data_IF_191886410745
#
_entry.id   IF_191886410745
#
_cell.length_a   1.000
_cell.length_b   1.000
_cell.length_c   1.000
_cell.angle_alpha   90.00
_cell.angle_beta   90.00
_cell.angle_gamma   90.00
#
_symmetry.space_group_name_H-M   'P 1'
#
loop_
_entity.id
_entity.type
_entity.pdbx_description
1 polymer ?
#
# COMPACT_ATOMS: atom_id res chain seq x y z
N UNK A 1 13.53 -4.62 4.05
CA UNK A 1 12.47 -3.40 3.12
C UNK A 1 10.55 -4.24 3.34
N UNK A 2 11.02 -5.52 2.69
CA UNK A 2 9.53 -6.16 2.66
C UNK A 2 9.04 -5.89 4.19
N UNK A 3 9.37 -6.57 5.42
CA UNK A 3 8.80 -6.63 6.37
C UNK A 3 7.80 -5.42 6.71
N UNK A 4 8.36 -4.40 6.59
CA UNK A 4 7.94 -2.46 6.80
C UNK A 4 6.26 -2.59 6.27
N UNK A 5 6.27 -3.28 5.06
CA UNK A 5 5.46 -2.89 4.01
C UNK A 5 4.12 -3.59 4.43
N UNK A 6 4.40 -4.73 4.92
CA UNK A 6 3.20 -5.41 5.82
C UNK A 6 2.97 -5.04 6.74
N UNK A 7 3.81 -4.43 7.62
CA UNK A 7 3.38 -3.83 9.15
C UNK A 7 2.63 -2.60 8.68
N UNK A 8 2.92 -1.69 7.82
CA UNK A 8 2.04 -0.50 7.24
C UNK A 8 0.94 -0.59 6.65
N UNK A 9 0.61 -1.94 5.62
CA UNK A 9 -0.63 -1.87 5.11
C UNK A 9 -1.23 -2.74 6.24
N UNK A 10 -0.15 -3.37 7.47
CA UNK A 10 -1.70 -4.17 8.51
C UNK A 10 -2.47 -2.96 9.68
N UNK A 11 -1.44 -1.91 9.78
CA UNK A 11 -1.88 -0.82 10.74
C UNK A 11 -2.71 0.06 9.78
N UNK A 12 -2.35 0.35 8.58
CA UNK A 12 -3.67 1.20 7.64
C UNK A 12 -4.79 0.81 7.65
N UNK A 13 -5.03 -1.18 7.07
CA UNK A 13 -6.40 -1.53 7.41
C UNK A 13 -6.88 -1.69 9.02
N UNK A 14 -6.17 -1.68 10.47
CA UNK A 14 -6.54 -1.58 11.44
C UNK A 14 -7.06 0.02 11.75
N UNK A 15 -6.58 0.88 11.04
CA UNK A 15 -7.04 1.85 11.33
C UNK A 15 -8.42 2.57 10.79
N UNK A 16 -8.68 2.03 9.58
CA UNK A 16 -9.79 2.11 8.93
C UNK A 16 -10.92 1.06 9.25
N UNK A 17 -10.63 -0.16 9.38
CA UNK A 17 -11.50 -1.08 10.24
C UNK A 17 -12.22 0.17 11.87
N UNK A 18 -11.18 1.05 12.77
CA UNK A 18 -12.27 1.39 13.49
C UNK A 18 -12.47 2.52 12.98
N UNK A 19 -12.27 3.47 12.14
CA UNK A 19 -12.71 4.33 11.68
C UNK A 19 -14.28 4.11 11.20
N UNK A 20 -14.42 2.70 10.66
CA UNK A 20 -15.52 2.26 10.05
C UNK A 20 -16.46 2.13 11.37
N UNK A 21 -15.71 1.43 12.55
CA UNK A 21 -17.13 0.76 13.18
C UNK A 21 -17.65 2.42 14.27
N UNK A 22 -16.61 3.40 13.95
CA UNK A 22 -17.22 4.57 14.69
C UNK A 22 -18.35 4.96 13.91
N UNK A 23 -17.73 4.82 12.61
CA UNK A 23 -19.09 5.68 11.30
C UNK A 23 -20.19 4.78 11.55
N UNK A 24 -20.32 3.71 11.58
CA UNK A 24 -21.33 3.03 12.01
C UNK A 24 -22.44 2.93 12.94
N UNK A 25 -21.20 3.13 14.19
CA UNK A 25 -22.13 3.13 15.38
C UNK A 25 -22.60 4.34 15.54
N UNK A 26 -22.10 5.44 15.18
CA UNK A 26 -22.16 7.04 15.78
C UNK A 26 -22.98 8.04 14.87
N UNK A 27 -22.35 7.71 13.51
CA UNK A 27 -23.22 8.05 12.21
C UNK A 27 -24.15 7.60 11.67
N UNK A 28 -24.26 6.47 10.73
CA UNK A 28 -25.20 5.39 10.35
C UNK A 28 -26.54 4.57 11.32
N UNK A 29 -25.64 4.30 12.60
CA UNK A 29 -27.23 3.84 12.85
C UNK A 29 -27.97 2.82 12.50
N UNK A 30 -27.26 1.98 11.54
CA UNK A 30 -27.69 1.00 10.68
C UNK A 30 -27.17 -0.43 11.44
N UNK A 31 -28.19 -1.30 11.03
CA UNK A 31 -27.69 -3.09 11.33
C UNK A 31 -26.45 -2.93 11.14
N UNK A 32 -25.35 -3.83 11.50
CA UNK A 32 -24.20 -4.30 11.43
C UNK A 32 -24.03 -5.11 10.43
N UNK A 33 -23.89 -4.55 8.95
CA UNK A 33 -23.52 -5.84 8.19
C UNK A 33 -22.49 -5.89 7.92
N UNK A 34 -21.95 -6.94 8.77
CA UNK A 34 -20.57 -7.01 9.44
C UNK A 34 -19.69 -7.83 8.05
N UNK A 35 -20.84 -8.33 7.25
CA UNK A 35 -20.50 -9.24 5.94
C UNK A 35 -19.62 -8.34 4.68
N UNK A 36 -20.47 -6.99 4.86
CA UNK A 36 -19.40 -5.65 4.33
C UNK A 36 -18.29 -4.98 4.93
N UNK A 37 -18.16 -5.17 5.94
CA UNK A 37 -17.41 -4.64 6.96
C UNK A 37 -15.82 -4.94 6.52
N UNK A 38 -16.36 -6.26 6.25
CA UNK A 38 -15.17 -7.10 6.61
C UNK A 38 -14.77 -7.07 5.04
N UNK A 39 -15.46 -7.02 3.77
CA UNK A 39 -15.06 -7.36 2.96
C UNK A 39 -14.25 -5.85 2.35
N UNK A 40 -15.20 -4.57 3.11
CA UNK A 40 -14.37 -3.22 2.56
C UNK A 40 -12.78 -3.18 3.39
N UNK A 41 -12.60 -3.78 4.64
CA UNK A 41 -11.06 -4.03 4.87
C UNK A 41 -10.78 -4.96 4.66
N UNK A 42 -10.81 -5.75 3.74
CA UNK A 42 -9.96 -6.75 2.74
C UNK A 42 -9.37 -5.92 1.31
N UNK A 43 -10.48 -5.74 1.48
CA UNK A 43 -9.84 -4.50 -0.35
C UNK A 43 -9.30 -3.40 -0.03
N UNK A 44 -8.75 -2.72 1.36
CA UNK A 44 -8.17 -1.73 1.58
C UNK A 44 -7.15 -2.53 2.09
N UNK A 45 -6.92 -3.32 2.98
CA UNK A 45 -5.27 -4.25 3.24
C UNK A 45 -4.69 -4.39 1.40
N UNK A 46 -5.60 -4.88 0.65
CA UNK A 46 -5.17 -5.35 -0.44
C UNK A 46 -4.31 -4.20 -1.80
N UNK A 47 -5.22 -2.97 -1.47
CA UNK A 47 -4.80 -1.93 -1.93
C UNK A 47 -3.75 -1.15 -1.18
N UNK A 48 -3.63 -1.36 -0.31
CA UNK A 48 -2.28 -0.57 0.62
C UNK A 48 -1.07 -1.63 -0.06
N UNK A 49 -1.47 -2.79 0.06
CA UNK A 49 -0.06 -3.68 -0.04
C UNK A 49 0.49 -3.48 -1.66
N UNK A 50 -0.73 -3.54 -2.58
CA UNK A 50 -0.77 -3.53 -3.95
C UNK A 50 0.40 -1.52 -4.25
N UNK A 51 -0.30 -0.76 -3.52
CA UNK A 51 0.48 0.38 -3.66
C UNK A 51 1.59 0.53 -3.16
N UNK A 52 2.15 -0.32 -2.20
CA UNK A 52 3.48 0.23 -1.42
C UNK A 52 4.27 -0.55 -2.40
N UNK A 53 3.72 -2.01 -3.19
CA UNK A 53 4.42 -2.85 -3.79
C UNK A 53 4.87 -1.98 -5.06
N UNK A 54 4.19 -1.36 -6.07
CA UNK A 54 3.90 -0.39 -6.71
C UNK A 54 5.32 0.53 -6.80
N UNK A 55 4.75 1.70 -5.22
CA UNK A 55 6.31 2.24 -5.39
C UNK A 55 7.33 1.57 -4.68
N UNK A 56 8.03 0.59 -4.74
CA UNK A 56 9.13 -0.14 -4.48
C UNK A 56 8.97 -0.28 -6.05
N UNK A 57 8.63 -0.72 -6.91
CA UNK A 57 9.19 -0.96 -8.22
C UNK A 57 9.41 0.32 -8.96
N UNK A 58 8.97 1.51 -9.08
CA UNK A 58 8.76 2.56 -9.30
C UNK A 58 10.59 3.54 -9.35
N UNK A 59 10.38 3.29 -7.30
CA UNK A 59 11.89 3.85 -6.84
C UNK A 59 13.09 2.88 -7.68
N UNK A 60 12.78 1.69 -8.06
CA UNK A 60 14.34 0.93 -7.99
C UNK A 60 14.83 1.23 -9.48
N UNK A 61 13.80 1.41 -10.50
CA UNK A 61 13.88 2.10 -11.60
C UNK A 61 14.46 3.55 -12.44
N UNK A 62 13.85 3.94 -11.63
CA UNK A 62 14.14 5.69 -11.82
C UNK A 62 15.55 5.81 -11.23
N UNK A 63 16.28 5.26 -10.25
CA UNK A 63 17.43 5.88 -9.42
C UNK A 63 18.98 5.29 -10.86
N UNK A 64 19.29 6.27 -11.60
CA UNK A 64 20.29 6.36 -11.75
C UNK A 64 21.30 5.06 -12.40
N UNK A 65 21.05 4.26 -13.86
CA UNK A 65 21.51 4.04 -14.65
C UNK A 65 22.36 4.76 -15.89
N UNK A 66 22.75 5.97 -15.03
CA UNK A 66 23.39 6.79 -16.27
C UNK A 66 24.07 5.58 -17.49
N UNK A 67 23.78 5.72 -18.68
CA UNK A 67 24.70 4.51 -19.54
C UNK A 67 25.88 4.99 -19.60
N UNK A 68 26.42 4.44 -19.29
CA UNK A 68 28.12 4.34 -19.35
C UNK A 68 28.95 3.96 -21.30
N UNK A 69 27.66 4.14 -21.47
CA UNK A 69 28.28 3.82 -22.87
C UNK A 69 28.65 5.41 -23.67
N UNK A 70 28.49 6.17 -23.11
CA UNK A 70 29.71 7.25 -23.01
C UNK A 70 30.84 7.98 -22.87
N UNK A 71 31.00 6.96 -21.46
CA UNK A 71 32.18 7.36 -20.14
C UNK A 71 33.42 6.22 -20.53
N UNK A 72 32.95 4.95 -21.11
CA UNK A 72 34.38 4.50 -20.82
C UNK A 72 35.39 4.66 -22.21
N UNK A 73 36.82 4.23 -21.00
CA UNK A 73 37.91 4.75 -21.93
C UNK A 73 37.08 3.79 -23.08
N UNK A 74 38.21 4.26 -24.85
CA UNK A 74 38.09 4.04 -25.51
C UNK A 74 38.82 2.46 -26.17
N UNK A 75 38.37 1.96 -26.43
CA UNK A 75 39.34 0.60 -26.25
C UNK A 75 39.75 -0.32 -27.94
N UNK A 76 40.23 1.16 -28.80
CA UNK A 76 40.68 0.80 -29.91
C UNK A 76 42.33 0.71 -29.67
#
# INVERSE_FOLDING_TARGET
MEQGQWITSTAISIVFFIIRVIEIKFILKEDILLKQMIRDTIIVFISSILGLFILTQVNTDVSSKIPAVFTGKPDF
#
